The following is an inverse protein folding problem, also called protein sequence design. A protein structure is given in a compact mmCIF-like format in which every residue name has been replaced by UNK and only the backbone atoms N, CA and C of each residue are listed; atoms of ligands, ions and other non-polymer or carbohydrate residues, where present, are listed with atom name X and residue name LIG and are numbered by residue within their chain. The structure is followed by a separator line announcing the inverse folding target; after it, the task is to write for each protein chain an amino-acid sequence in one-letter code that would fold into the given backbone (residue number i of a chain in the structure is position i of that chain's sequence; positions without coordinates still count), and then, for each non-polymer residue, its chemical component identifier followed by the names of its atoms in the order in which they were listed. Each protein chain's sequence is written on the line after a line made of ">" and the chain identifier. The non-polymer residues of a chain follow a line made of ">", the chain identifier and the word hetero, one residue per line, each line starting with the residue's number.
data_IF_481594074106
#
_entry.id   IF_481594074106
#
_cell.length_a   1.000
_cell.length_b   1.000
_cell.length_c   1.000
_cell.angle_alpha   90.00
_cell.angle_beta   90.00
_cell.angle_gamma   90.00
#
_symmetry.space_group_name_H-M   'P 1'
#
loop_
_entity.id
_entity.type
_entity.pdbx_description
1 polymer ?
#
# COMPACT_ATOMS: atom_id res chain seq x y z
N UNK A 1 -17.67 3.42 -39.49
CA UNK A 1 -16.04 3.44 -39.25
C UNK A 1 -16.08 2.26 -38.22
N UNK A 2 -15.96 1.36 -38.56
CA UNK A 2 -15.33 0.07 -37.40
C UNK A 2 -14.60 -1.13 -38.27
N UNK A 3 -13.19 -1.06 -38.92
CA UNK A 3 -12.36 -1.86 -39.52
C UNK A 3 -12.35 -3.27 -38.99
N UNK A 4 -12.50 -4.13 -39.88
CA UNK A 4 -12.42 -6.09 -39.81
C UNK A 4 -10.56 -5.48 -39.84
N UNK A 5 -10.08 -6.81 -39.62
CA UNK A 5 -9.31 -7.91 -40.14
C UNK A 5 -8.72 -8.70 -39.16
N UNK A 6 -9.00 -9.97 -40.06
CA UNK A 6 -8.56 -11.32 -39.70
C UNK A 6 -7.81 -11.61 -40.40
N UNK A 7 -7.34 -12.92 -40.04
CA UNK A 7 -6.23 -13.96 -40.58
C UNK A 7 -5.19 -14.54 -40.18
N UNK A 8 -4.43 -15.45 -40.43
CA UNK A 8 -4.79 -16.54 -41.74
C UNK A 8 -4.87 -18.18 -40.52
N UNK A 9 -5.49 -19.09 -41.59
CA UNK A 9 -5.24 -20.21 -40.96
C UNK A 9 -6.60 -20.83 -40.08
N UNK A 10 -7.94 -21.32 -40.56
CA UNK A 10 -8.28 -22.27 -41.65
C UNK A 10 -7.55 -23.42 -41.31
N UNK A 11 -8.79 -24.65 -41.53
CA UNK A 11 -10.06 -25.01 -41.29
C UNK A 11 -10.79 -25.94 -40.98
N UNK A 12 -11.86 -26.20 -41.25
CA UNK A 12 -13.02 -27.16 -41.62
C UNK A 12 -13.25 -28.33 -40.42
N UNK A 13 -13.81 -28.75 -40.12
CA UNK A 13 -15.08 -28.50 -40.47
C UNK A 13 -15.86 -30.63 -40.02
N UNK A 14 -17.20 -30.10 -39.40
CA UNK A 14 -17.95 -31.50 -39.80
C UNK A 14 -18.50 -31.93 -38.32
N UNK A 15 -19.96 -31.40 -37.91
CA UNK A 15 -21.08 -32.80 -37.61
C UNK A 15 -20.42 -33.76 -37.62
N UNK A 16 -20.74 -34.32 -35.88
CA UNK A 16 -22.24 -35.16 -36.14
C UNK A 16 -22.28 -35.78 -34.76
N UNK A 17 -23.74 -35.31 -33.90
CA UNK A 17 -24.47 -36.72 -33.30
C UNK A 17 -23.67 -37.00 -32.00
N UNK A 18 -24.89 -36.85 -30.71
CA UNK A 18 -24.92 -37.91 -30.09
C UNK A 18 -24.37 -38.12 -28.41
N UNK A 19 -25.48 -38.35 -27.77
CA UNK A 19 -25.49 -38.01 -25.92
C UNK A 19 -24.66 -39.38 -25.77
N UNK A 20 -23.97 -39.38 -24.79
CA UNK A 20 -23.57 -40.39 -23.69
C UNK A 20 -24.23 -40.45 -22.42
N UNK A 21 -25.44 -41.98 -22.98
CA UNK A 21 -25.68 -42.47 -21.82
C UNK A 21 -24.46 -43.69 -20.85
N UNK A 22 -24.72 -43.67 -19.73
CA UNK A 22 -24.95 -44.83 -19.07
C UNK A 22 -23.94 -46.05 -19.18
N UNK A 23 -23.64 -46.95 -17.94
CA UNK A 23 -22.17 -47.99 -17.21
C UNK A 23 -23.58 -49.17 -17.56
N UNK A 24 -22.83 -50.31 -17.24
CA UNK A 24 -22.05 -50.90 -16.79
C UNK A 24 -21.69 -52.67 -17.75
N UNK A 25 -20.62 -52.97 -17.06
CA UNK A 25 -20.55 -54.68 -16.54
C UNK A 25 -19.93 -55.39 -17.03
N UNK A 26 -18.85 -56.01 -16.66
CA UNK A 26 -18.62 -57.40 -16.34
C UNK A 26 -18.57 -58.56 -17.55
N UNK A 27 -17.26 -58.99 -18.17
CA UNK A 27 -17.27 -60.62 -18.70
C UNK A 27 -16.82 -61.21 -19.48
N UNK A 28 -15.75 -62.24 -18.93
CA UNK A 28 -15.43 -63.03 -19.57
C UNK A 28 -14.36 -63.41 -20.08
N UNK A 29 -12.89 -63.85 -20.78
CA UNK A 29 -12.15 -64.84 -21.14
C UNK A 29 -12.08 -65.56 -22.59
N UNK A 30 -10.85 -65.20 -23.20
CA UNK A 30 -10.72 -66.32 -24.39
C UNK A 30 -8.90 -65.88 -23.96
N UNK A 31 -8.12 -66.83 -24.03
CA UNK A 31 -6.32 -67.22 -25.01
C UNK A 31 -7.08 -66.84 -26.30
N UNK A 32 -6.11 -66.30 -27.33
CA UNK A 32 -4.51 -67.40 -27.60
C UNK A 32 -3.55 -66.84 -27.99
N UNK A 33 -2.33 -67.49 -27.98
CA UNK A 33 -1.01 -67.17 -28.52
C UNK A 33 -0.28 -66.05 -28.57
N UNK A 34 1.25 -65.57 -28.51
CA UNK A 34 2.20 -66.68 -29.14
C UNK A 34 3.74 -65.88 -28.81
N UNK A 35 4.73 -66.43 -28.52
CA UNK A 35 5.89 -66.46 -28.79
C UNK A 35 6.83 -64.61 -28.34
N UNK A 36 7.62 -64.54 -27.55
CA UNK A 36 8.96 -64.89 -26.63
C UNK A 36 9.95 -64.06 -26.34
N UNK A 37 10.71 -63.97 -26.04
CA UNK A 37 11.82 -65.01 -25.09
C UNK A 37 12.31 -63.93 -23.81
N UNK A 38 12.47 -65.03 -22.89
CA UNK A 38 12.67 -64.86 -21.34
C UNK A 38 14.29 -64.81 -21.58
N UNK A 39 14.98 -63.59 -20.88
CA UNK A 39 16.30 -63.73 -20.48
C UNK A 39 16.60 -63.95 -19.00
N UNK A 40 16.93 -65.51 -18.88
CA UNK A 40 17.76 -65.48 -17.71
C UNK A 40 19.26 -65.15 -17.18
N UNK A 41 19.08 -63.98 -16.14
CA UNK A 41 20.21 -63.27 -15.94
C UNK A 41 20.11 -62.70 -14.59
N UNK A 42 19.04 -62.85 -14.04
CA UNK A 42 18.75 -61.79 -12.61
C UNK A 42 18.28 -63.19 -11.34
N UNK A 43 18.23 -64.46 -11.87
CA UNK A 43 18.01 -65.51 -10.73
C UNK A 43 19.35 -65.95 -10.60
N UNK A 44 20.25 -65.55 -11.68
CA UNK A 44 21.94 -65.91 -11.29
C UNK A 44 22.50 -65.11 -9.69
N UNK A 45 22.47 -63.99 -10.49
CA UNK A 45 22.49 -62.74 -9.53
C UNK A 45 22.07 -63.25 -8.29
N UNK A 46 21.07 -63.43 -7.92
CA UNK A 46 20.68 -63.63 -6.60
C UNK A 46 21.19 -65.19 -5.77
N UNK A 47 21.41 -66.15 -6.66
CA UNK A 47 21.75 -66.87 -6.56
C UNK A 47 23.46 -66.73 -5.94
N UNK A 48 23.60 -66.19 -6.40
CA UNK A 48 25.51 -65.95 -6.18
C UNK A 48 25.56 -64.98 -4.84
N UNK A 49 25.12 -64.34 -4.41
CA UNK A 49 25.07 -63.40 -3.40
C UNK A 49 24.66 -64.40 -2.71
N UNK A 50 23.54 -64.95 -1.99
CA UNK A 50 22.97 -66.09 -0.97
C UNK A 50 24.19 -67.02 -0.85
N UNK A 51 24.99 -67.42 -1.65
CA UNK A 51 26.45 -68.20 -2.19
C UNK A 51 27.46 -67.92 -1.26
N UNK A 52 27.73 -66.60 -1.77
CA UNK A 52 28.81 -66.26 -0.71
C UNK A 52 28.37 -65.65 0.44
N UNK A 53 27.07 -65.40 0.96
CA UNK A 53 26.55 -65.49 2.12
C UNK A 53 26.64 -66.55 3.10
N UNK A 54 26.38 -67.30 2.78
CA UNK A 54 26.40 -68.94 3.13
C UNK A 54 27.99 -69.31 3.54
N UNK A 55 28.86 -68.70 2.71
CA UNK A 55 30.16 -68.97 2.79
C UNK A 55 31.61 -67.83 4.14
N UNK A 56 30.53 -66.78 3.98
CA UNK A 56 30.85 -65.86 4.98
C UNK A 56 30.24 -66.41 6.58
N UNK A 57 29.10 -66.93 6.60
CA UNK A 57 28.36 -67.42 7.45
C UNK A 57 28.74 -69.06 8.26
N UNK A 58 29.27 -69.69 7.32
CA UNK A 58 29.65 -70.97 7.42
C UNK A 58 30.99 -71.67 7.85
N UNK A 59 31.78 -71.42 8.83
CA UNK A 59 32.71 -71.84 9.44
C UNK A 59 32.84 -72.96 9.94
N UNK A 60 33.84 -73.86 9.36
CA UNK A 60 34.79 -75.43 10.26
C UNK A 60 33.90 -76.12 10.85
N UNK A 61 33.88 -77.25 10.45
CA UNK A 61 34.28 -78.15 11.38
C UNK A 61 33.66 -79.44 11.06
N UNK A 62 33.84 -80.64 10.51
CA UNK A 62 34.87 -81.87 10.61
C UNK A 62 34.60 -82.69 11.25
N UNK A 63 34.16 -83.87 10.23
CA UNK A 63 34.54 -85.70 10.62
C UNK A 63 33.41 -86.23 11.83
N UNK A 64 33.03 -87.17 11.31
CA UNK A 64 32.73 -88.34 12.61
C UNK A 64 31.09 -89.20 12.04
N UNK A 65 30.98 -90.38 11.25
CA UNK A 65 30.21 -91.37 11.64
C UNK A 65 29.16 -91.17 12.88
N UNK A 66 27.87 -90.88 13.06
CA UNK A 66 27.70 -92.66 13.43
C UNK A 66 25.66 -92.51 14.19
N UNK A 67 24.85 -93.26 13.09
CA UNK A 67 23.88 -93.51 13.17
C UNK A 67 22.56 -93.36 14.53
N UNK A 68 21.52 -92.84 14.03
CA UNK A 68 20.23 -93.20 14.44
C UNK A 68 19.12 -92.10 14.94
N UNK A 69 18.05 -91.99 15.07
CA UNK A 69 17.54 -91.44 15.85
C UNK A 69 16.80 -90.40 14.97
N UNK A 70 15.18 -90.77 15.11
CA UNK A 70 14.25 -89.87 15.90
C UNK A 70 14.20 -87.93 16.07
N UNK A 71 13.45 -87.09 15.32
CA UNK A 71 12.84 -85.95 15.67
C UNK A 71 12.79 -85.08 14.97
N UNK A 72 11.76 -84.55 14.73
CA UNK A 72 10.96 -83.42 14.17
C UNK A 72 11.75 -82.32 14.14
N UNK A 73 12.02 -81.74 13.07
CA UNK A 73 12.51 -80.57 12.33
C UNK A 73 11.85 -79.19 13.04
N UNK A 74 11.72 -79.14 14.52
CA UNK A 74 11.79 -77.97 14.80
C UNK A 74 12.59 -77.37 13.94
N UNK A 75 12.50 -76.06 13.41
CA UNK A 75 13.20 -75.13 12.79
C UNK A 75 14.51 -74.38 13.50
N UNK A 76 15.63 -74.92 13.38
CA UNK A 76 16.58 -73.87 14.15
C UNK A 76 16.77 -72.78 13.36
N UNK A 77 16.36 -71.98 14.55
CA UNK A 77 16.77 -70.42 14.30
C UNK A 77 18.26 -70.43 14.52
N UNK A 78 18.30 -68.70 14.05
CA UNK A 78 19.84 -68.74 13.72
C UNK A 78 20.60 -68.79 15.14
N UNK A 79 21.91 -69.94 14.35
CA UNK A 79 22.64 -69.80 15.99
C UNK A 79 23.26 -68.72 16.18
N UNK A 80 23.05 -68.15 17.18
CA UNK A 80 23.43 -66.56 17.53
C UNK A 80 24.96 -66.66 18.24
N UNK A 81 25.94 -66.81 17.54
CA UNK A 81 27.29 -67.23 17.55
C UNK A 81 27.36 -65.84 18.30
N UNK A 82 28.30 -65.48 19.35
CA UNK A 82 28.29 -63.96 19.89
C UNK A 82 28.88 -62.88 18.75
N UNK A 83 29.75 -63.45 17.84
CA UNK A 83 30.04 -62.51 16.64
C UNK A 83 28.86 -61.73 15.73
N UNK A 84 27.84 -62.65 15.58
CA UNK A 84 26.59 -62.46 15.02
C UNK A 84 25.94 -61.56 15.85
N UNK A 85 25.62 -61.60 17.09
CA UNK A 85 25.04 -61.04 18.16
C UNK A 85 25.81 -59.42 18.39
N UNK A 86 27.45 -59.31 17.65
CA UNK A 86 27.71 -58.49 17.90
C UNK A 86 27.78 -57.38 16.79
N UNK A 87 28.11 -57.91 15.51
CA UNK A 87 27.80 -57.33 14.06
C UNK A 87 26.04 -57.06 14.06
N UNK A 88 25.54 -57.58 14.78
CA UNK A 88 23.60 -57.86 14.86
C UNK A 88 23.65 -56.10 15.90
N UNK A 89 24.34 -56.12 16.41
CA UNK A 89 24.28 -54.79 17.61
C UNK A 89 24.68 -53.82 17.10
N UNK A 90 25.90 -54.23 15.92
CA UNK A 90 26.68 -52.70 15.57
C UNK A 90 26.18 -52.35 14.51
N UNK A 91 25.79 -53.37 13.71
CA UNK A 91 24.07 -52.95 12.62
C UNK A 91 23.17 -51.49 13.17
N UNK A 92 22.71 -52.26 14.28
CA UNK A 92 21.01 -51.80 14.88
C UNK A 92 21.93 -50.65 15.66
N UNK A 93 22.97 -50.03 16.41
CA UNK A 93 23.40 -48.99 16.61
C UNK A 93 23.86 -47.97 15.40
N UNK A 94 24.38 -48.45 14.55
CA UNK A 94 24.37 -47.49 12.94
C UNK A 94 23.03 -46.80 12.22
N UNK A 95 22.03 -47.86 12.64
CA UNK A 95 20.51 -47.63 12.01
C UNK A 95 20.11 -46.22 13.00
N UNK A 96 20.33 -46.87 14.44
CA UNK A 96 19.89 -46.14 15.75
C UNK A 96 20.57 -44.51 15.65
N UNK A 97 21.73 -44.53 15.09
CA UNK A 97 22.34 -42.89 14.93
C UNK A 97 21.81 -42.59 13.90
N UNK A 98 22.01 -42.95 12.71
CA UNK A 98 21.24 -42.36 11.52
C UNK A 98 19.69 -41.97 11.67
N UNK A 99 19.00 -42.70 12.25
CA UNK A 99 17.86 -42.18 12.25
C UNK A 99 17.99 -41.14 13.76
N UNK A 100 19.02 -40.98 14.48
CA UNK A 100 19.41 -39.73 15.15
C UNK A 100 19.35 -38.58 14.74
N UNK A 101 19.78 -38.70 13.63
CA UNK A 101 19.81 -37.43 12.59
C UNK A 101 18.20 -37.20 11.92
N UNK A 102 18.46 -35.37 12.25
CA UNK A 102 17.18 -34.21 11.36
C UNK A 102 17.73 -33.28 11.38
N UNK A 103 16.71 -32.72 10.21
CA UNK A 103 16.85 -31.56 9.65
C UNK A 103 15.90 -30.55 9.83
N UNK A 104 16.36 -29.12 10.18
CA UNK A 104 15.83 -28.15 10.64
C UNK A 104 16.32 -27.27 9.60
N UNK A 105 14.57 -26.42 8.93
CA UNK A 105 14.61 -25.95 7.39
C UNK A 105 15.14 -24.00 8.90
N UNK A 106 15.60 -23.44 7.39
CA UNK A 106 15.92 -21.69 7.55
C UNK A 106 15.30 -21.27 8.28
N UNK A 107 13.88 -21.39 8.52
CA UNK A 107 13.04 -20.94 9.02
C UNK A 107 12.36 -21.32 10.22
N UNK A 108 13.03 -22.50 10.94
CA UNK A 108 12.72 -23.36 11.82
C UNK A 108 13.90 -23.23 12.63
N UNK A 109 13.75 -23.15 14.35
CA UNK A 109 14.49 -24.04 15.38
C UNK A 109 13.66 -24.91 16.09
N UNK A 110 15.10 -25.95 16.57
CA UNK A 110 14.92 -26.91 17.51
C UNK A 110 14.84 -26.77 18.63
N UNK A 111 14.11 -27.21 19.47
CA UNK A 111 14.28 -27.05 20.74
C UNK A 111 14.77 -28.49 21.42
N UNK A 112 15.66 -28.86 21.67
CA UNK A 112 16.15 -30.11 22.20
C UNK A 112 15.85 -30.70 24.05
N UNK A 113 15.40 -31.52 24.35
CA UNK A 113 15.20 -31.59 25.56
C UNK A 113 16.02 -32.64 25.80
N UNK A 114 16.85 -33.39 26.73
CA UNK A 114 17.21 -34.15 27.34
C UNK A 114 16.69 -34.58 28.69
N UNK A 115 16.13 -36.03 28.49
CA UNK A 115 14.53 -36.46 29.64
C UNK A 115 14.22 -35.40 30.33
N UNK A 116 13.24 -34.36 29.41
CA UNK A 116 12.41 -33.68 29.36
C UNK A 116 12.67 -32.19 30.06
N UNK A 117 14.25 -32.20 30.23
CA UNK A 117 14.85 -30.87 30.44
C UNK A 117 15.10 -30.00 29.39
N UNK A 118 15.43 -28.76 29.41
CA UNK A 118 16.42 -28.03 28.47
C UNK A 118 17.52 -28.80 28.16
N UNK A 119 18.19 -28.83 26.97
CA UNK A 119 19.29 -29.17 26.94
C UNK A 119 19.79 -28.05 25.90
N UNK A 120 19.80 -27.71 24.51
CA UNK A 120 20.25 -26.67 23.73
C UNK A 120 18.98 -26.19 23.01
N UNK A 121 19.14 -25.35 21.99
CA UNK A 121 18.42 -25.18 20.63
C UNK A 121 19.67 -25.19 19.92
N UNK A 122 18.58 -26.12 18.76
CA UNK A 122 19.51 -26.55 17.44
C UNK A 122 19.24 -25.33 16.37
N UNK A 123 20.23 -24.51 15.47
CA UNK A 123 20.69 -24.01 14.85
C UNK A 123 20.34 -24.89 13.83
N UNK A 124 19.23 -23.97 12.26
CA UNK A 124 19.26 -24.67 11.31
C UNK A 124 20.44 -25.29 10.43
N UNK A 125 19.85 -26.55 10.00
CA UNK A 125 20.82 -27.46 9.36
C UNK A 125 20.50 -28.99 10.17
N UNK A 126 21.65 -29.80 9.64
CA UNK A 126 21.55 -31.14 10.29
C UNK A 126 21.81 -31.12 11.79
N UNK A 127 21.04 -31.42 12.68
CA UNK A 127 20.83 -31.53 14.32
C UNK A 127 20.98 -33.40 14.59
N UNK A 128 21.29 -33.22 15.45
CA UNK A 128 21.25 -34.80 16.48
C UNK A 128 20.67 -35.12 17.69
N UNK A 129 19.52 -35.99 17.93
CA UNK A 129 18.53 -35.85 18.96
C UNK A 129 18.45 -37.41 19.28
N UNK A 130 19.72 -38.02 19.94
CA UNK A 130 19.24 -39.50 20.33
C UNK A 130 17.91 -40.40 20.74
N UNK A 131 16.96 -40.63 20.44
CA UNK A 131 16.04 -41.39 21.31
C UNK A 131 16.21 -42.27 21.94
N UNK A 132 16.00 -42.82 23.09
CA UNK A 132 14.75 -42.50 23.74
C UNK A 132 14.88 -41.22 24.80
N UNK A 133 16.35 -41.02 24.69
CA UNK A 133 17.06 -39.40 25.34
C UNK A 133 17.04 -38.08 25.21
N UNK A 134 17.14 -38.36 23.95
CA UNK A 134 16.29 -36.51 23.79
C UNK A 134 15.66 -36.35 22.55
N UNK A 135 14.54 -35.51 23.26
CA UNK A 135 13.08 -35.28 22.66
C UNK A 135 13.61 -33.92 21.76
N UNK A 136 12.47 -33.56 20.37
CA UNK A 136 12.90 -32.59 19.86
C UNK A 136 11.21 -32.05 19.65
N UNK A 137 11.58 -30.85 19.81
CA UNK A 137 10.61 -30.15 19.17
C UNK A 137 10.40 -28.73 18.00
N UNK A 138 9.98 -28.60 17.35
CA UNK A 138 10.59 -27.93 16.00
C UNK A 138 9.63 -26.52 15.77
N UNK A 139 9.69 -26.01 16.27
CA UNK A 139 9.26 -24.51 16.00
C UNK A 139 9.40 -23.17 14.85
N UNK A 140 8.83 -22.59 14.24
CA UNK A 140 9.00 -21.50 12.79
C UNK A 140 8.70 -19.86 13.71
N UNK A 141 10.56 -19.98 13.88
CA UNK A 141 10.60 -19.00 14.77
C UNK A 141 10.86 -17.60 13.79
N UNK A 142 11.20 -17.67 12.34
CA UNK A 142 10.85 -16.60 11.76
C UNK A 142 9.97 -15.79 10.61
N UNK A 143 8.79 -16.63 10.71
CA UNK A 143 7.44 -16.06 10.56
C UNK A 143 6.65 -15.51 11.32
N UNK A 144 6.69 -14.40 10.78
CA UNK A 144 5.74 -13.20 11.24
C UNK A 144 3.73 -14.07 11.45
N UNK A 145 3.68 -14.20 12.46
CA UNK A 145 2.08 -14.56 12.79
C UNK A 145 1.57 -13.51 13.39
N UNK A 146 -0.07 -13.77 12.98
CA UNK A 146 -0.83 -12.65 13.22
C UNK A 146 -2.19 -13.34 14.25
N UNK A 147 -2.11 -12.82 15.19
CA UNK A 147 -3.29 -12.67 16.20
C UNK A 147 -4.32 -11.38 15.79
N UNK A 148 -5.58 -11.85 15.80
CA UNK A 148 -6.56 -10.55 15.52
C UNK A 148 -8.02 -10.79 16.64
N UNK A 149 -7.67 -9.54 16.88
CA UNK A 149 -8.72 -9.35 17.82
C UNK A 149 -9.67 -8.26 17.67
N UNK A 150 -10.92 -8.19 18.31
CA UNK A 150 -12.34 -7.81 17.89
C UNK A 150 -13.35 -8.22 16.78
N UNK A 151 -12.84 -9.07 16.05
CA UNK A 151 -13.54 -9.76 15.37
C UNK A 151 -15.04 -10.27 15.38
N UNK A 152 -15.21 -10.54 17.13
CA UNK A 152 -16.36 -10.62 17.71
C UNK A 152 -17.02 -9.61 18.08
N UNK A 153 -18.17 -9.63 17.85
CA UNK A 153 -19.35 -8.64 17.97
C UNK A 153 -19.16 -7.67 19.45
N UNK A 154 -18.88 -8.39 20.55
CA UNK A 154 -18.53 -7.87 21.56
C UNK A 154 -17.17 -7.67 22.44
N UNK A 155 -16.28 -8.48 21.30
CA UNK A 155 -14.55 -8.30 22.22
C UNK A 155 -13.89 -6.96 21.56
N UNK A 156 -14.54 -6.01 20.88
CA UNK A 156 -13.72 -4.72 20.37
C UNK A 156 -14.57 -3.54 20.71
N UNK A 157 -15.24 -3.78 21.59
CA UNK A 157 -15.55 -2.66 22.44
C UNK A 157 -14.92 -2.22 23.38
N UNK A 158 -14.66 -1.01 23.55
CA UNK A 158 -13.73 0.03 24.41
C UNK A 158 -14.26 1.02 24.47
N UNK A 159 -13.94 1.89 25.79
CA UNK A 159 -14.45 3.03 26.69
C UNK A 159 -13.09 3.87 26.96
N UNK A 160 -13.19 5.25 25.44
CA UNK A 160 -12.23 5.88 25.63
C UNK A 160 -12.24 6.84 26.54
N UNK A 161 -11.54 7.81 27.17
CA UNK A 161 -10.77 8.43 28.16
C UNK A 161 -11.87 9.76 28.46
N UNK A 162 -12.70 10.05 27.29
CA UNK A 162 -13.76 11.00 26.89
C UNK A 162 -15.08 10.30 26.88
N UNK A 163 -15.01 9.44 28.24
CA UNK A 163 -16.58 8.54 27.69
C UNK A 163 -16.88 8.08 26.59
N UNK A 164 -16.35 8.20 25.33
CA UNK A 164 -16.81 7.37 24.17
C UNK A 164 -16.84 6.06 23.86
N UNK A 165 -17.96 5.36 23.41
CA UNK A 165 -17.58 4.09 22.72
C UNK A 165 -17.07 3.84 21.84
N UNK A 166 -16.36 2.69 21.20
CA UNK A 166 -15.40 2.03 20.01
C UNK A 166 -15.43 1.18 19.71
N UNK A 167 -15.52 0.80 18.88
CA UNK A 167 -15.31 -0.65 18.19
C UNK A 167 -14.14 -0.54 17.50
N UNK A 168 -13.07 -1.16 17.89
CA UNK A 168 -11.76 -1.38 17.53
C UNK A 168 -11.80 -2.91 17.47
N UNK A 169 -11.12 -2.97 16.06
CA UNK A 169 -10.51 -4.24 15.22
C UNK A 169 -8.90 -4.02 15.18
N UNK A 170 -7.87 -4.94 15.84
CA UNK A 170 -6.54 -4.58 15.58
C UNK A 170 -6.46 -5.99 15.37
N UNK A 171 -4.84 -6.01 14.74
CA UNK A 171 -3.90 -7.62 15.08
C UNK A 171 -2.84 -7.09 15.52
N UNK A 172 -2.32 -8.04 15.88
CA UNK A 172 -0.59 -8.36 16.47
C UNK A 172 -0.09 -9.31 15.66
N UNK A 173 1.27 -8.54 14.78
CA UNK A 173 1.44 -9.22 14.05
C UNK A 173 3.41 -9.50 15.08
N UNK A 174 3.66 -10.77 15.47
CA UNK A 174 4.47 -11.43 16.34
C UNK A 174 5.77 -12.05 15.53
N UNK A 175 6.65 -12.64 16.16
CA UNK A 175 7.47 -13.61 15.59
C UNK A 175 7.87 -14.26 17.13
N UNK A 176 8.62 -15.58 16.61
CA UNK A 176 9.44 -16.01 17.98
C UNK A 176 11.14 -15.79 17.68
N UNK A 177 11.45 -14.89 19.50
CA UNK A 177 12.58 -14.54 19.21
C UNK A 177 13.46 -15.34 19.88
N UNK A 178 13.17 -16.07 21.18
CA UNK A 178 13.60 -16.98 21.68
C UNK A 178 12.78 -18.21 21.98
N UNK A 179 12.94 -19.55 20.81
CA UNK A 179 11.96 -20.70 21.00
C UNK A 179 12.16 -21.48 22.73
N UNK A 180 13.22 -21.57 23.12
CA UNK A 180 12.97 -22.16 24.65
C UNK A 180 12.44 -21.46 25.78
N UNK A 181 12.29 -19.75 26.12
CA UNK A 181 11.66 -19.50 26.77
C UNK A 181 10.18 -19.24 26.13
N UNK A 182 9.93 -19.02 24.59
CA UNK A 182 8.62 -19.24 24.14
C UNK A 182 8.12 -20.47 24.83
N UNK A 183 8.58 -21.66 24.50
CA UNK A 183 7.96 -23.23 25.34
C UNK A 183 7.57 -23.40 26.80
N UNK A 184 8.71 -22.53 27.37
CA UNK A 184 8.70 -23.15 29.00
C UNK A 184 8.36 -22.03 29.46
N UNK A 185 8.05 -20.71 29.46
CA UNK A 185 7.53 -19.83 30.13
C UNK A 185 5.77 -19.48 29.97
N UNK A 186 5.41 -19.97 28.99
CA UNK A 186 4.06 -19.90 28.69
C UNK A 186 3.11 -21.10 28.45
N UNK A 187 2.06 -21.46 29.04
CA UNK A 187 1.50 -22.28 29.35
C UNK A 187 0.48 -22.32 27.52
N UNK A 188 -0.09 -21.65 27.14
CA UNK A 188 -0.76 -21.21 25.97
C UNK A 188 0.02 -19.70 25.62
N UNK A 189 0.60 -19.88 24.54
CA UNK A 189 1.05 -18.42 23.86
C UNK A 189 0.27 -17.37 23.36
N UNK A 190 -0.01 -18.70 22.55
CA UNK A 190 -1.65 -17.51 21.57
C UNK A 190 -2.58 -16.89 22.30
N UNK A 191 -3.06 -17.47 23.40
CA UNK A 191 -4.12 -17.00 23.62
C UNK A 191 -3.67 -15.82 25.29
N UNK A 192 -2.43 -15.87 25.49
CA UNK A 192 -1.76 -15.07 26.06
C UNK A 192 -1.45 -13.75 25.53
N UNK A 193 -1.23 -14.18 24.17
CA UNK A 193 -0.72 -12.62 23.34
C UNK A 193 -1.89 -12.25 23.21
N UNK A 194 -2.66 -12.75 22.80
CA UNK A 194 -3.91 -12.19 22.88
C UNK A 194 -4.74 -11.26 24.03
N UNK A 195 -4.65 -12.05 25.69
CA UNK A 195 -5.00 -11.39 26.90
C UNK A 195 -4.26 -10.32 26.80
N UNK A 196 -2.80 -10.24 26.76
CA UNK A 196 -1.71 -8.89 26.98
C UNK A 196 -2.26 -7.71 25.62
N UNK A 197 -2.31 -8.35 24.70
CA UNK A 197 -2.47 -7.48 23.36
C UNK A 197 -3.86 -6.60 23.43
N UNK A 198 -5.14 -7.14 24.22
CA UNK A 198 -6.76 -6.71 24.47
C UNK A 198 -6.34 -5.99 25.92
N UNK A 199 -5.48 -6.19 26.47
CA UNK A 199 -5.35 -5.36 27.88
C UNK A 199 -4.94 -3.86 27.67
N UNK A 200 -3.48 -4.16 27.00
CA UNK A 200 -2.98 -3.23 26.76
C UNK A 200 -3.30 -2.30 25.47
N UNK A 201 -4.31 -2.38 25.12
CA UNK A 201 -4.91 -1.87 23.57
C UNK A 201 -6.04 -0.89 25.10
N UNK A 202 -7.21 -1.82 25.53
CA UNK A 202 -7.80 -0.88 26.56
C UNK A 202 -7.18 0.30 27.28
N UNK A 203 -6.34 -0.17 27.89
CA UNK A 203 -5.66 0.80 28.53
C UNK A 203 -4.86 1.84 27.99
N UNK A 204 -4.22 2.01 26.55
CA UNK A 204 -3.88 3.38 26.13
C UNK A 204 -5.39 3.83 25.61
N UNK A 205 -6.37 2.73 24.74
CA UNK A 205 -7.69 3.55 24.70
C UNK A 205 -8.54 4.05 25.44
N UNK A 206 -8.12 3.77 27.10
CA UNK A 206 -8.85 4.69 28.13
C UNK A 206 -8.23 6.19 28.83
N UNK A 207 -7.07 5.74 28.01
CA UNK A 207 -6.56 7.17 28.53
C UNK A 207 -6.11 8.12 27.06
N UNK A 208 -6.56 7.99 26.15
CA UNK A 208 -6.91 8.52 24.84
C UNK A 208 -8.24 8.76 24.52
N UNK A 209 -8.26 10.17 24.13
CA UNK A 209 -9.57 11.04 23.56
C UNK A 209 -10.19 9.95 22.12
N UNK A 210 -11.45 9.86 21.66
CA UNK A 210 -11.82 9.25 20.35
C UNK A 210 -11.41 9.97 19.66
N UNK A 211 -11.47 11.58 19.09
CA UNK A 211 -11.34 12.18 17.83
C UNK A 211 -9.64 11.39 17.16
N UNK A 212 -8.48 11.24 18.38
CA UNK A 212 -7.24 10.68 17.52
C UNK A 212 -7.03 9.70 16.76
N UNK A 213 -8.17 8.26 17.90
CA UNK A 213 -8.47 7.21 17.75
C UNK A 213 -9.27 6.89 15.99
N UNK A 214 -10.08 7.59 15.83
CA UNK A 214 -10.86 7.77 14.48
C UNK A 214 -9.79 8.84 13.52
N UNK A 215 -8.60 9.16 13.85
CA UNK A 215 -8.25 10.32 12.40
C UNK A 215 -6.50 10.04 12.44
N UNK A 216 -5.64 10.45 12.65
CA UNK A 216 -4.15 10.40 11.87
C UNK A 216 -3.94 9.85 13.23
N UNK A 217 -3.82 9.43 14.43
CA UNK A 217 -3.22 9.34 15.45
C UNK A 217 -2.91 7.63 15.72
N UNK A 218 -3.99 7.09 14.59
CA UNK A 218 -3.53 5.60 15.05
C UNK A 218 -2.46 5.26 14.80
N UNK A 219 -1.49 5.26 14.37
CA UNK A 219 -0.17 5.38 14.09
C UNK A 219 0.84 5.57 15.67
N UNK A 220 -0.04 6.33 16.24
CA UNK A 220 0.85 6.78 17.58
C UNK A 220 0.57 6.11 18.38
N UNK A 221 -1.08 6.08 19.12
CA UNK A 221 -1.37 4.56 19.16
C UNK A 221 -0.93 3.13 19.26
N UNK A 222 -1.00 2.70 18.33
CA UNK A 222 -0.06 1.26 17.39
C UNK A 222 1.12 1.41 18.45
N UNK A 223 2.22 2.27 18.23
CA UNK A 223 3.75 2.61 18.58
C UNK A 223 3.52 1.93 20.05
N UNK A 224 2.49 2.81 20.81
CA UNK A 224 2.34 2.64 22.39
C UNK A 224 1.73 1.48 22.89
N UNK A 225 0.68 1.02 21.84
CA UNK A 225 -0.09 -0.33 22.29
C UNK A 225 1.49 -1.44 21.84
N UNK A 226 1.85 -1.46 20.87
CA UNK A 226 3.34 -2.35 20.60
C UNK A 226 4.25 -2.32 21.71
N UNK A 227 4.51 -1.27 21.87
CA UNK A 227 6.01 -1.22 23.06
C UNK A 227 5.20 -1.52 24.52
N UNK A 228 3.66 -1.62 24.98
CA UNK A 228 3.51 -1.86 26.46
C UNK A 228 3.02 -3.72 26.16
N UNK A 229 2.67 -4.36 25.05
CA UNK A 229 2.78 -5.57 24.74
C UNK A 229 3.94 -5.81 25.09
N UNK A 230 4.97 -5.18 24.24
CA UNK A 230 6.52 -6.18 24.28
C UNK A 230 6.69 -6.26 25.48
N UNK A 231 6.77 -4.68 26.77
CA UNK A 231 7.18 -4.59 27.90
C UNK A 231 6.75 -5.65 28.78
N UNK A 232 5.17 -5.98 28.64
CA UNK A 232 4.35 -6.91 29.17
C UNK A 232 4.95 -8.48 29.09
N UNK A 233 4.83 -8.48 27.71
CA UNK A 233 5.32 -10.23 27.36
C UNK A 233 6.87 -10.13 27.69
N UNK A 234 7.83 -9.44 27.45
CA UNK A 234 9.25 -9.33 28.18
C UNK A 234 8.59 -9.71 30.12
N UNK A 235 8.36 -9.23 30.67
CA UNK A 235 8.14 -9.31 32.00
C UNK A 235 7.77 -10.86 32.53
N UNK A 236 7.09 -11.44 31.60
CA UNK A 236 6.81 -13.03 31.42
C UNK A 236 7.71 -13.64 30.84
N UNK A 237 9.01 -13.27 30.41
CA UNK A 237 10.00 -13.51 29.86
C UNK A 237 9.40 -14.68 28.69
N UNK A 238 8.47 -14.46 27.68
CA UNK A 238 7.73 -15.20 26.53
C UNK A 238 8.63 -15.43 25.72
N UNK A 239 9.86 -15.13 25.35
CA UNK A 239 10.60 -15.02 24.11
C UNK A 239 9.92 -14.68 22.73
N UNK A 240 8.70 -13.53 22.48
CA UNK A 240 8.17 -13.10 22.11
C UNK A 240 9.04 -11.88 21.30
N UNK A 241 8.69 -11.79 19.99
CA UNK A 241 9.03 -10.52 19.55
C UNK A 241 7.92 -9.78 18.71
N UNK A 242 7.01 -8.29 19.20
CA UNK A 242 5.92 -7.73 18.76
C UNK A 242 6.41 -7.38 16.99
N UNK A 243 6.87 -7.43 16.13
CA UNK A 243 6.77 -6.85 15.18
C UNK A 243 5.86 -5.35 14.84
N UNK A 244 4.42 -5.31 14.69
CA UNK A 244 3.66 -4.40 14.95
C UNK A 244 2.49 -4.55 14.97
N UNK A 245 1.58 -3.64 15.73
CA UNK A 245 0.09 -3.45 15.66
C UNK A 245 -0.64 -2.62 14.38
N UNK A 246 -1.42 -3.25 13.82
CA UNK A 246 -1.95 -2.61 13.10
C UNK A 246 -3.71 -2.37 13.18
N UNK A 247 -4.35 -1.49 13.11
CA UNK A 247 -5.89 -0.91 12.98
C UNK A 247 -6.57 -1.50 12.02
N UNK A 248 -7.29 -2.10 11.95
CA UNK A 248 -8.20 -2.49 11.22
C UNK A 248 -9.32 -1.63 10.47
N UNK A 249 -10.41 -1.49 12.31
CA UNK A 249 -11.34 -0.45 12.32
C UNK A 249 -11.14 -0.24 13.65
N UNK A 250 -12.08 1.29 13.44
CA UNK A 250 -12.13 1.74 14.48
C UNK A 250 -13.33 2.85 14.63
N UNK A 251 -14.08 2.73 14.35
CA UNK A 251 -15.39 3.15 14.55
C UNK A 251 -16.60 3.13 16.07
N UNK A 252 -17.14 4.34 15.61
CA UNK A 252 -18.30 4.13 17.12
C UNK A 252 -19.40 2.67 16.68
N UNK A 253 -20.15 2.83 17.40
CA UNK A 253 -20.89 1.65 17.86
C UNK A 253 -21.97 2.05 16.70
N UNK A 254 -22.65 0.72 15.88
CA UNK A 254 -23.85 1.50 14.48
C UNK A 254 -24.71 2.11 15.31
N UNK A 255 -25.17 2.02 16.53
CA UNK A 255 -26.32 2.16 17.51
C UNK A 255 -26.18 4.00 17.30
N UNK A 256 -25.17 4.34 17.35
CA UNK A 256 -24.72 6.05 17.79
C UNK A 256 -24.18 6.87 16.73
N UNK A 257 -23.49 5.76 15.52
CA UNK A 257 -22.72 6.54 14.31
C UNK A 257 -23.37 7.59 13.68
N UNK A 258 -24.87 7.54 13.66
CA UNK A 258 -25.27 8.52 12.74
C UNK A 258 -25.30 9.51 13.33
N UNK A 259 -25.78 9.59 14.85
CA UNK A 259 -26.00 10.88 15.10
C UNK A 259 -24.19 11.26 15.55
N UNK A 260 -23.46 10.74 15.51
CA UNK A 260 -21.97 11.14 15.71
C UNK A 260 -21.62 11.66 14.49
N UNK A 261 -21.94 11.55 13.34
CA UNK A 261 -21.64 12.02 11.64
C UNK A 261 -22.46 13.17 11.67
N UNK A 262 -23.66 13.11 12.63
CA UNK A 262 -24.68 14.52 12.27
C UNK A 262 -23.62 15.69 13.39
N UNK A 263 -23.21 15.26 14.31
CA UNK A 263 -22.17 16.40 15.04
C UNK A 263 -21.19 16.44 14.77
N UNK A 264 -20.16 15.92 13.71
CA UNK A 264 -19.15 15.88 12.88
C UNK A 264 -19.57 17.54 11.58
N UNK A 265 -20.81 16.60 11.16
CA UNK A 265 -21.10 17.40 9.65
C UNK A 265 -21.78 18.97 10.03
N UNK A 266 -22.33 18.71 11.35
CA UNK A 266 -22.29 20.56 12.18
C UNK A 266 -21.04 21.24 12.30
N UNK A 267 -20.37 20.42 13.05
CA UNK A 267 -18.85 20.88 13.33
C UNK A 267 -18.08 21.40 12.15
N UNK A 268 -18.23 20.74 10.98
CA UNK A 268 -17.54 21.01 9.70
C UNK A 268 -18.22 22.10 8.99
N UNK A 269 -19.70 22.31 9.24
CA UNK A 269 -20.18 23.17 8.37
C UNK A 269 -19.97 24.90 9.59
N UNK A 270 -19.79 24.54 10.53
CA UNK A 270 -19.96 25.56 11.21
C UNK A 270 -18.37 26.40 10.97
N UNK A 271 -17.52 25.72 11.17
CA UNK A 271 -15.92 25.77 10.99
C UNK A 271 -15.96 26.07 9.55
N UNK A 272 -16.40 25.32 8.28
CA UNK A 272 -16.88 26.50 6.91
C UNK A 272 -17.10 27.76 7.11
N UNK A 273 -18.46 27.70 7.85
CA UNK A 273 -18.91 29.46 7.42
C UNK A 273 -18.08 30.19 8.31
N UNK A 274 -17.33 29.93 9.40
CA UNK A 274 -16.74 30.97 10.21
C UNK A 274 -15.76 31.54 8.99
N UNK A 275 -14.94 30.17 8.33
CA UNK A 275 -13.52 30.54 7.01
C UNK A 275 -14.40 31.64 6.05
N UNK A 276 -15.32 31.14 5.86
CA UNK A 276 -16.30 31.63 4.86
C UNK A 276 -16.62 33.34 5.37
N UNK A 277 -16.88 33.67 6.44
CA UNK A 277 -16.81 34.99 7.07
C UNK A 277 -15.66 35.45 7.20
N UNK A 278 -14.69 34.69 7.53
CA UNK A 278 -13.36 35.62 7.46
C UNK A 278 -12.61 36.42 6.24
N UNK A 279 -12.91 34.99 5.13
CA UNK A 279 -12.60 34.93 3.70
C UNK A 279 -13.53 36.52 3.35
N UNK A 280 -14.94 36.56 3.53
CA UNK A 280 -15.74 37.55 3.23
C UNK A 280 -14.85 38.77 3.88
N UNK A 281 -15.13 39.36 4.94
CA UNK A 281 -14.20 40.80 6.14
C UNK A 281 -12.96 40.67 5.62
N UNK A 282 -11.84 39.57 5.24
CA UNK A 282 -10.58 39.88 4.69
C UNK A 282 -10.68 40.78 3.62
N UNK A 283 -11.62 40.28 2.34
CA UNK A 283 -11.99 40.26 1.12
C UNK A 283 -13.03 42.16 0.76
N UNK A 284 -13.48 42.20 1.79
CA UNK A 284 -14.00 43.76 2.20
C UNK A 284 -13.23 44.63 2.50
N UNK A 285 -12.47 44.42 3.59
CA UNK A 285 -11.29 45.13 4.07
C UNK A 285 -10.29 46.22 3.05
N UNK A 286 -9.91 43.94 2.22
CA UNK A 286 -8.83 44.60 0.92
C UNK A 286 -9.48 45.85 0.16
N UNK A 287 -10.72 45.03 -0.08
CA UNK A 287 -11.15 46.00 -1.36
C UNK A 287 -11.13 47.50 -0.78
N UNK A 288 -12.05 48.18 0.24
CA UNK A 288 -12.33 49.69 0.92
C UNK A 288 -10.46 50.04 1.05
N UNK A 289 -9.50 49.14 1.29
CA UNK A 289 -8.31 49.80 1.33
C UNK A 289 -7.53 50.17 0.00
N UNK A 290 -7.82 49.14 -0.87
CA UNK A 290 -7.45 49.65 -2.63
C UNK A 290 -8.65 50.62 -3.06
N UNK A 291 -9.73 50.83 -2.78
CA UNK A 291 -9.95 52.16 -3.51
C UNK A 291 -9.83 53.47 -2.51
N UNK A 292 -9.13 53.18 -0.96
CA UNK A 292 -9.10 54.42 -0.62
C UNK A 292 -7.35 54.78 -1.05
N UNK A 293 -6.95 53.79 -1.59
CA UNK A 293 -5.36 54.28 -2.20
C UNK A 293 -5.60 54.55 -3.74
N UNK A 294 -6.27 53.57 -4.40
CA UNK A 294 -6.88 54.12 -5.43
C UNK A 294 -7.26 55.73 -5.85
N UNK A 295 -8.48 56.26 -4.83
CA UNK A 295 -8.64 57.84 -4.71
C UNK A 295 -7.45 58.35 -4.23
N UNK A 296 -6.60 58.23 -3.83
CA UNK A 296 -4.73 59.32 -3.27
C UNK A 296 -4.68 59.18 -3.98
N UNK A 297 -4.01 58.20 -5.30
CA UNK A 297 -3.40 58.08 -6.24
C UNK A 297 -3.85 58.65 -7.17
N UNK A 298 -5.52 58.84 -7.29
CA UNK A 298 -6.29 59.36 -8.83
C UNK A 298 -5.89 60.86 -8.39
N UNK A 299 -6.35 60.93 -7.14
CA UNK A 299 -5.98 62.56 -6.86
C UNK A 299 -4.60 63.39 -6.47
N UNK A 300 -3.34 62.93 -6.29
CA UNK A 300 -2.33 62.78 -6.53
C UNK A 300 -1.64 63.11 -8.05
N UNK A 301 -2.01 62.03 -9.00
CA UNK A 301 -1.94 62.07 -10.36
C UNK A 301 -2.61 63.76 -11.16
N UNK A 302 -3.97 63.47 -10.75
CA UNK A 302 -4.82 64.81 -11.00
C UNK A 302 -3.68 66.17 -10.15
N UNK A 303 -3.51 66.24 -9.42
CA UNK A 303 -2.62 67.50 -8.69
C UNK A 303 -1.32 68.10 -9.71
N UNK A 304 -0.80 66.65 -9.87
CA UNK A 304 0.35 66.67 -10.53
C UNK A 304 0.66 66.92 -12.08
N UNK A 305 -0.69 66.54 -12.78
CA UNK A 305 -1.40 66.91 -13.98
C UNK A 305 -1.36 68.15 -14.11
N UNK A 306 -2.48 68.81 -13.17
CA UNK A 306 -3.03 70.22 -12.91
C UNK A 306 -1.91 71.45 -12.95
N UNK A 307 -0.30 70.96 -11.86
CA UNK A 307 0.67 71.67 -11.35
C UNK A 307 1.77 71.27 -13.04
N UNK A 308 1.77 70.60 -13.67
CA UNK A 308 2.27 70.28 -14.30
C UNK A 308 1.84 70.90 -16.29
N UNK A 309 0.93 70.99 -16.28
CA UNK A 309 -0.23 72.08 -17.29
C UNK A 309 0.11 73.10 -16.98
N UNK A 310 0.35 73.92 -15.78
CA UNK A 310 0.50 75.15 -15.17
C UNK A 310 1.51 75.76 -15.66
N UNK A 311 2.80 74.88 -15.39
CA UNK A 311 3.96 75.62 -15.46
C UNK A 311 4.10 75.23 -16.98
N UNK A 312 3.82 74.22 -17.24
CA UNK A 312 3.96 73.82 -18.95
C UNK A 312 3.30 75.09 -19.92
N UNK A 313 2.08 75.31 -19.48
CA UNK A 313 1.78 77.09 -19.83
C UNK A 313 2.49 77.92 -19.96
N UNK A 314 2.86 78.32 -18.13
CA UNK A 314 3.32 79.55 -17.86
C UNK A 314 4.96 79.66 -19.02
N UNK A 315 5.58 78.53 -19.24
CA UNK A 315 6.96 78.08 -19.48
C UNK A 315 7.09 78.45 -21.19
N UNK A 316 5.47 78.16 -21.87
CA UNK A 316 5.59 78.53 -23.55
C UNK A 316 5.24 80.06 -23.11
N UNK A 317 4.19 80.60 -22.56
CA UNK A 317 4.40 81.88 -22.16
C UNK A 317 5.39 82.62 -22.14
N UNK A 318 6.40 82.37 -21.43
CA UNK A 318 7.28 83.01 -21.14
C UNK A 318 8.46 82.77 -22.58
N UNK A 319 8.28 82.18 -22.89
CA UNK A 319 9.18 81.59 -25.04
C UNK A 319 8.55 82.43 -25.28
N UNK A 320 7.22 82.01 -25.47
CA UNK A 320 6.69 83.76 -26.38
C UNK A 320 6.87 85.01 -26.17
N UNK A 321 6.65 85.42 -25.53
CA UNK A 321 7.22 86.58 -24.26
C UNK A 321 8.42 86.92 -24.59
N UNK A 322 9.30 86.28 -24.73
CA UNK A 322 10.64 86.80 -24.97
C UNK A 322 10.56 86.91 -26.33
N UNK A 323 10.04 86.05 -27.24
CA UNK A 323 10.55 86.32 -28.79
C UNK A 323 9.17 87.41 -29.24
N UNK A 324 7.96 87.61 -28.30
CA UNK A 324 7.89 89.12 -28.60
C UNK A 324 8.10 90.31 -28.69
N UNK A 325 9.11 90.59 -27.49
CA UNK A 325 10.18 91.31 -27.25
C UNK A 325 10.99 91.57 -28.03
N UNK A 326 11.56 90.83 -28.86
CA UNK A 326 12.39 90.74 -29.84
C UNK A 326 11.94 91.43 -31.21
N UNK A 327 10.67 91.09 -31.40
CA UNK A 327 10.31 91.45 -32.52
C UNK A 327 8.45 91.19 -32.25
N UNK A 328 7.62 92.60 -31.86
CA UNK A 328 6.05 92.15 -31.89
C UNK A 328 5.38 92.10 -33.17
N UNK A 329 5.29 93.06 -33.92
CA UNK A 329 4.64 93.01 -34.96
C UNK A 329 4.59 91.90 -36.03
N UNK A 330 5.71 90.73 -36.17
CA UNK A 330 5.80 89.41 -36.68
C UNK A 330 5.24 88.09 -35.84
N UNK A 331 5.37 88.49 -34.55
CA UNK A 331 4.87 87.67 -33.76
C UNK A 331 3.58 87.65 -33.07
N UNK A 332 2.62 89.18 -33.31
CA UNK A 332 1.63 88.99 -33.25
C UNK A 332 0.30 88.67 -34.65
N UNK A 333 1.46 88.91 -35.46
CA UNK A 333 0.62 88.05 -36.79
C UNK A 333 0.55 86.67 -36.80
N UNK A 334 1.74 86.11 -36.60
CA UNK A 334 1.73 85.21 -36.89
C UNK A 334 1.04 83.86 -35.86
N UNK A 335 0.78 84.71 -34.23
CA UNK A 335 -0.27 83.96 -33.41
C UNK A 335 -1.34 83.75 -34.17
N UNK A 336 -1.85 85.30 -34.67
CA UNK A 336 -3.33 85.65 -35.02
C UNK A 336 -3.73 84.73 -36.27
N UNK A 337 -2.76 84.47 -37.34
CA UNK A 337 -3.14 83.60 -38.46
C UNK A 337 -2.71 81.88 -38.05
N UNK A 338 -2.15 81.74 -37.23
CA UNK A 338 -2.26 80.21 -36.46
C UNK A 338 -3.60 79.77 -35.60
N UNK A 339 -3.97 80.85 -34.75
CA UNK A 339 -5.14 80.82 -33.61
C UNK A 339 -6.15 80.66 -35.12
N UNK A 340 -6.35 81.68 -36.06
CA UNK A 340 -7.49 81.80 -37.60
C UNK A 340 -7.53 80.29 -37.98
N UNK A 341 -5.89 79.57 -38.65
CA UNK A 341 -5.77 78.01 -38.86
C UNK A 341 -6.30 76.81 -37.95
N UNK A 342 -5.97 77.22 -36.86
CA UNK A 342 -6.50 76.23 -35.61
C UNK A 342 -8.08 76.31 -35.45
N UNK A 343 -8.27 77.48 -35.50
CA UNK A 343 -10.39 77.61 -34.95
C UNK A 343 -11.12 77.23 -36.47
N UNK A 344 -10.79 78.36 -37.70
CA UNK A 344 -11.42 78.26 -39.25
C UNK A 344 -10.65 76.78 -39.38
N UNK A 345 -10.03 75.63 -39.34
CA UNK A 345 -9.54 74.10 -39.80
C UNK A 345 -10.32 73.15 -39.08
N UNK A 346 -11.00 73.48 -37.96
CA UNK A 346 -11.98 73.06 -37.01
C UNK A 346 -13.67 73.36 -37.74
N UNK A 347 -13.78 74.49 -38.42
CA UNK A 347 -15.26 74.67 -39.13
C UNK A 347 -15.52 73.85 -40.62
N UNK A 348 -17.13 73.58 -40.41
CA UNK A 348 -16.84 73.45 -41.75
C UNK A 348 -17.11 74.75 -42.24
N UNK A 349 -15.99 75.29 -43.62
CA UNK A 349 -16.25 76.63 -44.27
C UNK A 349 -17.41 76.28 -45.89
N UNK A 350 -17.99 77.24 -45.84
CA UNK A 350 -18.65 77.38 -47.37
C UNK A 350 -18.24 79.21 -47.81
N UNK A 351 -17.75 78.82 -48.72
CA UNK A 351 -16.82 80.50 -49.68
C UNK A 351 -18.11 80.48 -50.83
N UNK A 352 -18.40 81.62 -50.68
CA UNK A 352 -19.15 82.19 -51.79
C UNK A 352 -18.89 83.18 -52.28
N UNK A 353 -18.68 82.86 -53.97
CA UNK A 353 -18.02 84.10 -54.82
C UNK A 353 -18.71 85.10 -55.13
N UNK A 354 -18.57 86.56 -54.84
CA UNK A 354 -19.27 87.53 -55.34
C UNK A 354 -19.40 88.13 -56.51
N UNK A 355 -18.64 87.79 -57.63
CA UNK A 355 -18.12 88.32 -58.82
C UNK A 355 -18.30 88.00 -59.79
N UNK A 356 -19.15 87.08 -59.45
CA UNK A 356 -19.58 86.73 -61.28
C UNK A 356 -21.42 86.74 -61.74
N UNK A 357 -21.82 87.33 -61.43
CA UNK A 357 -23.49 87.85 -61.74
C UNK A 357 -24.31 86.46 -62.78
N UNK A 358 -24.47 85.63 -61.85
CA UNK A 358 -25.11 84.38 -62.78
C UNK A 358 -26.22 83.53 -61.71
N UNK A 359 -27.43 83.81 -61.01
CA UNK A 359 -28.31 83.19 -60.74
C UNK A 359 -28.05 81.88 -59.97
N UNK A 360 -28.72 82.10 -58.48
CA UNK A 360 -29.35 81.37 -58.03
C UNK A 360 -27.88 80.00 -57.27
N UNK A 361 -27.41 81.02 -56.15
CA UNK A 361 -26.61 79.54 -55.27
C UNK A 361 -27.65 78.32 -54.29
N UNK A 362 -28.37 77.52 -55.12
CA UNK A 362 -28.97 76.80 -53.98
C UNK A 362 -28.03 76.15 -52.45
N UNK A 363 -28.15 76.16 -51.73
CA UNK A 363 -27.49 75.56 -50.74
C UNK A 363 -27.28 74.16 -50.81
N UNK A 364 -25.93 73.44 -51.19
CA UNK A 364 -26.07 72.16 -51.28
C UNK A 364 -25.92 71.57 -49.96
N UNK A 365 -26.91 70.62 -49.45
CA UNK A 365 -27.15 70.31 -48.33
C UNK A 365 -26.33 68.59 -48.67
N UNK A 366 -25.21 67.97 -48.51
CA UNK A 366 -24.83 66.68 -48.56
C UNK A 366 -25.56 65.91 -48.04
N UNK A 367 -26.54 65.61 -48.23
CA UNK A 367 -27.50 64.18 -47.24
C UNK A 367 -26.48 62.71 -47.46
N UNK A 368 -25.42 62.81 -48.35
CA UNK A 368 -24.75 61.59 -48.12
C UNK A 368 -24.02 61.53 -47.04
N UNK A 369 -23.81 62.82 -46.22
CA UNK A 369 -22.54 63.02 -45.24
C UNK A 369 -22.92 63.27 -43.83
N UNK A 370 -24.50 63.35 -43.59
CA UNK A 370 -24.85 63.44 -42.75
C UNK A 370 -25.60 61.81 -42.34
N UNK A 371 -25.59 60.86 -43.31
CA UNK A 371 -25.73 59.01 -42.83
C UNK A 371 -24.23 58.33 -42.65
N UNK A 372 -23.71 59.29 -42.66
CA UNK A 372 -22.17 58.60 -42.11
C UNK A 372 -21.95 58.57 -40.77
N UNK A 373 -21.58 59.53 -40.24
CA UNK A 373 -21.61 60.15 -39.03
C UNK A 373 -22.83 58.99 -37.91
N UNK A 374 -23.81 58.92 -38.03
CA UNK A 374 -24.68 58.06 -37.27
C UNK A 374 -24.69 56.59 -37.97
N UNK A 375 -23.66 56.10 -38.15
CA UNK A 375 -23.18 54.78 -37.95
C UNK A 375 -21.48 54.04 -37.21
N UNK A 376 -21.53 54.50 -36.12
CA UNK A 376 -20.56 54.14 -34.92
C UNK A 376 -21.04 54.06 -33.74
N UNK A 377 -22.15 53.80 -33.30
CA UNK A 377 -21.94 53.35 -31.88
C UNK A 377 -20.75 52.05 -31.71
#
# INVERSE_FOLDING_TARGET
>A
MAGNNGGPWGGGGGDDGGDKDNRPNNGGGRKPGQDGPQLPELEELVKKGQEQLRVLMGGRGGGGRSNGGSGGGEGQGPALNGTTIAIGGLVALGLWAFASFYTVKPEEQSVELFLGKYYSTGEPGLNFAPWPFVTKEILTVSREQIVEIGSGARDGLMLTGDENIVDIDFQVVWNINDPAKYLFNLRDPEATILAVSESAMREVIAQSNLSPILNRDRGLIADTVKALVQDTLNSYDAGINVVRVNFKKADPPQEVIEAFRDVQAASQERDKLEKQADAYANKALAGARGEAAQVLEESEAYRAQVVNQAEGEASRFLSILAEFRKAPEVTRKRLYLETMERVLGRVDKVIIDGDSGGQGVVPYLPLNELRKSGGTE
#
